data_IF_798577714614
#
_entry.id   IF_798577714614
#
_cell.length_a   1.000
_cell.length_b   1.000
_cell.length_c   1.000
_cell.angle_alpha   90.00
_cell.angle_beta   90.00
_cell.angle_gamma   90.00
#
_symmetry.space_group_name_H-M   'P 1'
#
loop_
_entity.id
_entity.type
_entity.pdbx_description
1 polymer ?
#
# COMPACT_ATOMS: atom_id res chain seq x y z
N UNK A 1 25.84 35.01 4.69
CA UNK A 1 24.59 35.19 4.67
C UNK A 1 24.08 33.84 4.45
N UNK A 2 23.18 33.02 5.31
CA UNK A 2 22.71 31.55 5.79
C UNK A 2 21.46 31.92 4.52
N UNK A 3 21.93 31.52 2.99
CA UNK A 3 21.03 30.77 2.27
C UNK A 3 20.00 30.05 2.64
N UNK A 4 18.94 30.13 2.96
CA UNK A 4 17.76 29.02 3.20
C UNK A 4 18.38 27.83 2.06
N UNK A 5 18.52 26.83 2.34
CA UNK A 5 18.92 25.48 1.74
C UNK A 5 17.41 24.62 1.66
N UNK A 6 16.59 25.51 1.81
CA UNK A 6 15.75 24.23 1.78
C UNK A 6 14.39 24.52 0.57
N UNK A 7 13.86 23.76 -0.13
CA UNK A 7 12.74 23.65 -0.75
C UNK A 7 11.08 23.46 0.04
N UNK A 8 10.20 24.27 -0.01
CA UNK A 8 9.07 23.73 0.94
C UNK A 8 7.86 23.44 0.03
N UNK A 9 7.12 22.20 -0.17
CA UNK A 9 6.02 22.64 -0.96
C UNK A 9 4.66 21.93 -0.16
N UNK A 10 3.50 22.41 -0.57
CA UNK A 10 2.24 21.61 0.05
C UNK A 10 1.36 21.38 -0.95
N UNK A 11 1.29 19.90 -1.47
CA UNK A 11 0.30 19.30 -2.43
C UNK A 11 -1.06 19.05 -1.49
N UNK A 12 -1.85 19.67 -2.23
CA UNK A 12 -3.63 19.34 -1.79
C UNK A 12 -4.21 18.94 -2.81
N UNK A 13 -5.01 17.47 -2.71
CA UNK A 13 -5.10 16.68 -3.54
C UNK A 13 -7.09 16.13 -2.80
N UNK A 14 -7.80 16.17 -3.70
CA UNK A 14 -9.09 15.39 -3.59
C UNK A 14 -9.35 14.09 -3.80
N UNK A 15 -9.78 13.46 -3.11
CA UNK A 15 -9.95 12.31 -2.99
C UNK A 15 -11.38 11.71 -3.37
N UNK A 16 -12.15 10.78 -3.74
CA UNK A 16 -13.31 10.53 -3.89
C UNK A 16 -13.67 8.54 -4.17
N UNK A 17 -13.77 8.22 -2.86
CA UNK A 17 -14.21 7.06 -2.24
C UNK A 17 -12.64 6.50 -2.81
N UNK A 18 -11.85 6.38 -2.40
CA UNK A 18 -10.10 5.98 -2.72
C UNK A 18 -9.51 5.40 -1.19
N UNK A 19 -8.29 4.17 -1.38
CA UNK A 19 -7.94 4.08 -1.08
C UNK A 19 -6.27 4.24 -0.36
N UNK A 20 -5.61 4.49 0.45
CA UNK A 20 -4.96 5.70 0.04
C UNK A 20 -3.01 4.50 0.87
N UNK A 21 -3.73 4.07 1.71
CA UNK A 21 -3.11 2.61 2.05
C UNK A 21 -4.08 1.56 2.68
N UNK A 22 -3.68 0.34 1.97
CA UNK A 22 -3.75 -1.19 2.17
C UNK A 22 -3.40 -1.96 3.42
N UNK A 23 -4.16 -1.65 4.22
CA UNK A 23 -4.13 -2.89 5.47
C UNK A 23 -5.43 -3.01 5.94
N UNK A 24 -5.80 -4.01 5.53
CA UNK A 24 -7.44 -4.29 5.98
C UNK A 24 -8.22 -3.04 5.79
N UNK A 25 -8.34 -2.73 4.98
CA UNK A 25 -8.50 -1.26 4.46
C UNK A 25 -8.06 0.43 4.40
N UNK A 26 -8.51 1.07 4.06
CA UNK A 26 -8.23 2.87 4.13
C UNK A 26 -7.89 2.98 5.98
N UNK A 27 -6.75 2.98 6.02
CA UNK A 27 -6.05 3.62 7.42
C UNK A 27 -6.90 5.19 7.76
N UNK A 28 -7.23 5.07 9.11
CA UNK A 28 -7.73 5.93 9.64
C UNK A 28 -7.42 5.69 11.40
N UNK A 29 -7.79 7.38 11.72
CA UNK A 29 -7.46 7.53 13.08
C UNK A 29 -8.50 8.35 13.34
N UNK A 30 -9.16 8.11 15.12
CA UNK A 30 -9.91 9.16 15.46
C UNK A 30 -9.20 10.41 16.13
N UNK A 31 -10.33 11.32 15.98
CA UNK A 31 -9.79 12.48 16.13
C UNK A 31 -11.08 12.96 17.23
N UNK A 32 -10.53 13.26 18.28
CA UNK A 32 -11.34 13.56 19.57
C UNK A 32 -12.17 14.93 19.46
N UNK A 33 -11.29 15.84 18.96
CA UNK A 33 -11.77 17.38 18.96
C UNK A 33 -13.29 16.94 18.23
N UNK A 34 -13.22 16.87 16.92
CA UNK A 34 -14.55 16.55 16.35
C UNK A 34 -15.64 15.31 16.39
N UNK A 35 -14.51 14.14 17.18
CA UNK A 35 -15.77 13.35 17.37
C UNK A 35 -15.51 12.23 15.94
N UNK A 36 -14.81 12.50 15.13
CA UNK A 36 -14.89 11.37 13.67
C UNK A 36 -13.81 10.66 13.68
N UNK A 37 -13.83 9.72 12.91
CA UNK A 37 -13.05 9.11 12.14
C UNK A 37 -12.24 9.14 11.26
N UNK A 38 -11.07 9.52 10.83
CA UNK A 38 -10.87 10.89 9.77
C UNK A 38 -9.51 9.66 8.96
N UNK A 39 -9.35 9.63 7.84
CA UNK A 39 -8.77 8.83 7.25
C UNK A 39 -7.44 9.72 6.26
N UNK A 40 -6.24 8.94 6.24
CA UNK A 40 -4.97 9.56 6.44
C UNK A 40 -4.05 8.13 5.59
N UNK A 41 -3.00 8.56 4.77
CA UNK A 41 -1.84 8.42 4.31
C UNK A 41 -0.45 8.35 5.03
N UNK A 42 0.11 7.29 5.56
CA UNK A 42 1.03 7.52 6.08
C UNK A 42 2.05 8.43 4.72
N UNK A 43 3.40 8.83 5.65
CA UNK A 43 4.27 9.86 4.46
C UNK A 43 5.02 8.90 3.96
N UNK A 44 5.27 7.77 4.38
CA UNK A 44 6.02 6.92 3.51
C UNK A 44 5.29 6.37 2.17
N UNK A 45 4.28 5.88 2.61
CA UNK A 45 2.80 5.69 0.98
C UNK A 45 3.13 6.94 0.13
N UNK A 46 3.17 8.05 0.55
CA UNK A 46 2.66 9.26 0.12
C UNK A 46 4.33 9.61 -0.55
N UNK A 47 5.78 9.43 0.04
CA UNK A 47 6.62 9.50 -0.35
C UNK A 47 7.08 8.34 -1.73
N UNK A 48 6.52 7.28 -1.27
CA UNK A 48 6.52 6.03 -2.55
C UNK A 48 6.18 6.07 -3.57
N UNK A 49 4.63 6.80 -3.69
CA UNK A 49 4.07 7.29 -4.76
C UNK A 49 4.60 8.62 -5.17
N UNK A 50 4.97 9.44 -4.84
CA UNK A 50 5.87 10.64 -5.59
C UNK A 50 7.37 9.88 -6.50
N UNK A 51 8.00 9.36 -5.61
CA UNK A 51 9.15 8.60 -6.08
C UNK A 51 9.15 7.39 -7.67
N UNK A 52 7.81 7.02 -7.45
CA UNK A 52 7.60 6.04 -8.61
C UNK A 52 7.11 6.67 -9.76
N UNK A 53 6.39 7.99 -9.30
CA UNK A 53 5.96 8.59 -10.48
C UNK A 53 7.26 9.72 -11.21
N UNK A 54 7.79 10.06 -9.85
CA UNK A 54 9.30 10.43 -10.51
C UNK A 54 9.71 9.56 -11.17
N UNK A 55 10.55 8.27 -11.05
CA UNK A 55 10.95 7.41 -11.93
C UNK A 55 10.33 7.21 -13.44
N UNK A 56 9.40 7.64 -13.32
CA UNK A 56 8.25 7.34 -14.54
C UNK A 56 8.51 8.84 -15.18
N UNK A 57 8.54 9.85 -15.06
CA UNK A 57 8.51 11.21 -15.50
C UNK A 57 9.95 11.25 -16.25
N UNK A 58 11.07 10.85 -15.44
CA UNK A 58 12.44 11.01 -15.54
C UNK A 58 12.93 9.53 -16.69
N UNK A 59 12.04 8.96 -16.60
CA UNK A 59 12.07 7.87 -17.76
C UNK A 59 13.27 6.75 -17.42
N UNK A 60 13.50 6.78 -15.99
CA UNK A 60 15.10 6.27 -14.88
C UNK A 60 14.30 4.87 -14.41
N UNK A 61 14.72 3.70 -14.17
CA UNK A 61 14.93 2.08 -13.69
C UNK A 61 14.94 2.88 -11.89
N UNK A 62 13.98 1.83 -10.96
CA UNK A 62 14.27 2.19 -9.80
C UNK A 62 15.06 1.62 -9.47
N UNK A 63 16.05 1.92 -7.89
CA UNK A 63 17.06 1.00 -7.53
C UNK A 63 16.94 -0.52 -7.29
N UNK A 64 17.48 -1.65 -7.56
CA UNK A 64 17.65 -2.71 -7.48
C UNK A 64 17.52 -3.08 -5.81
N UNK A 65 16.51 -3.78 -5.62
CA UNK A 65 16.50 -4.24 -3.64
C UNK A 65 16.71 -5.72 -3.97
N UNK A 66 17.14 -5.88 -2.70
CA UNK A 66 17.33 -7.28 -2.40
C UNK A 66 16.52 -7.85 -1.09
N UNK A 67 15.70 -8.75 -1.33
CA UNK A 67 15.07 -9.29 -0.17
C UNK A 67 15.34 -10.79 0.10
N UNK A 68 16.05 -11.29 1.01
CA UNK A 68 16.49 -12.25 1.78
C UNK A 68 15.36 -13.06 2.59
N UNK A 69 15.34 -14.43 2.70
CA UNK A 69 14.41 -15.18 3.39
C UNK A 69 15.43 -16.41 3.31
N UNK A 70 14.77 -16.54 5.41
CA UNK A 70 15.51 -17.34 5.73
C UNK A 70 14.24 -19.03 6.06
N UNK A 71 14.73 -20.08 6.47
CA UNK A 71 14.36 -20.90 6.56
C UNK A 71 13.96 -21.51 7.60
N UNK A 72 12.96 -21.80 8.81
CA UNK A 72 13.00 -22.24 9.61
C UNK A 72 13.29 -23.74 9.71
N UNK A 73 13.66 -23.71 11.13
CA UNK A 73 13.65 -25.16 11.70
C UNK A 73 12.74 -25.96 11.79
N UNK A 74 11.08 -25.81 10.84
CA UNK A 74 9.73 -26.26 10.42
C UNK A 74 9.50 -26.71 9.08
N UNK A 75 10.69 -25.98 8.55
CA UNK A 75 10.65 -25.53 6.65
C UNK A 75 9.46 -24.38 6.34
N UNK A 76 9.60 -23.58 7.25
CA UNK A 76 8.48 -22.25 6.86
C UNK A 76 9.41 -21.40 6.29
N UNK A 77 9.11 -20.54 5.46
CA UNK A 77 9.69 -19.24 4.85
C UNK A 77 9.47 -18.10 5.83
N UNK A 78 10.30 -17.39 6.46
CA UNK A 78 10.57 -16.16 7.57
C UNK A 78 11.37 -15.25 6.66
N UNK A 79 10.58 -14.25 6.99
CA UNK A 79 11.01 -12.92 6.61
C UNK A 79 12.67 -12.40 7.37
N UNK A 80 13.45 -12.33 5.99
CA UNK A 80 14.93 -12.15 6.29
C UNK A 80 15.00 -10.45 6.42
N UNK A 81 16.34 -10.15 5.55
CA UNK A 81 16.64 -9.12 5.34
C UNK A 81 16.17 -8.40 4.32
N UNK A 82 16.04 -6.49 4.51
CA UNK A 82 15.49 -6.06 3.12
C UNK A 82 17.20 -5.49 2.83
N UNK A 83 18.09 -5.37 1.87
CA UNK A 83 18.85 -4.49 1.06
C UNK A 83 18.92 -3.77 0.21
N UNK A 84 18.95 -2.46 0.24
CA UNK A 84 19.01 -1.71 -0.62
C UNK A 84 20.30 -1.41 -1.56
N UNK A 85 20.52 -1.02 -2.47
CA UNK A 85 21.75 -0.86 -3.43
C UNK A 85 22.45 -0.33 -2.56
N UNK A 86 22.40 1.11 -1.81
CA UNK A 86 23.00 1.88 -1.57
C UNK A 86 23.51 3.02 -2.19
N UNK A 87 22.92 3.20 -3.54
CA UNK A 87 23.88 4.07 -4.73
C UNK A 87 22.81 5.07 -5.56
N UNK A 88 23.55 6.68 -5.25
CA UNK A 88 22.93 7.88 -5.35
C UNK A 88 22.93 7.65 -6.57
N UNK A 89 23.07 7.02 -7.77
CA UNK A 89 22.89 7.19 -9.36
C UNK A 89 21.49 6.62 -9.53
N UNK A 90 20.60 6.34 -8.30
CA UNK A 90 19.54 6.02 -8.64
C UNK A 90 18.60 7.05 -8.06
N UNK A 91 17.46 7.63 -8.78
CA UNK A 91 16.74 9.07 -7.63
C UNK A 91 16.10 8.80 -6.68
N UNK A 92 15.59 7.74 -6.99
CA UNK A 92 15.13 6.90 -5.26
C UNK A 92 16.09 6.95 -4.23
N UNK A 93 17.36 6.29 -4.47
CA UNK A 93 17.98 6.25 -3.29
C UNK A 93 18.70 7.51 -2.84
N UNK A 94 19.16 8.41 -3.84
CA UNK A 94 19.59 9.85 -3.97
C UNK A 94 18.49 10.72 -3.22
N UNK A 95 16.82 10.81 -3.35
CA UNK A 95 15.87 11.25 -2.60
C UNK A 95 15.27 10.83 -1.20
N UNK A 96 15.55 9.56 -1.48
CA UNK A 96 15.12 8.47 -0.88
C UNK A 96 15.69 8.22 0.46
N UNK A 97 17.08 8.12 0.51
CA UNK A 97 18.31 7.65 1.22
C UNK A 97 18.17 6.43 1.52
N UNK A 98 18.95 5.83 2.31
CA UNK A 98 18.71 4.32 2.25
C UNK A 98 19.57 4.06 3.72
N UNK A 99 19.35 2.85 4.19
CA UNK A 99 19.82 1.80 5.22
C UNK A 99 20.16 0.71 4.84
N UNK A 100 21.09 0.10 5.01
CA UNK A 100 22.09 -1.57 4.78
C UNK A 100 22.38 -1.77 5.82
N UNK A 101 21.96 -2.58 7.01
CA UNK A 101 21.88 -3.37 8.07
C UNK A 101 22.80 -4.62 8.08
N UNK A 102 23.80 -5.00 7.48
CA UNK A 102 24.45 -6.48 7.05
C UNK A 102 23.61 -7.57 8.30
N UNK A 103 22.91 -8.73 8.49
CA UNK A 103 23.21 -9.84 9.62
C UNK A 103 24.27 -10.26 10.15
N UNK A 104 24.64 -10.02 11.36
CA UNK A 104 25.96 -10.83 12.12
C UNK A 104 26.26 -9.82 13.00
N UNK A 105 26.44 -8.59 12.96
CA UNK A 105 26.83 -7.41 13.41
C UNK A 105 28.45 -7.25 13.11
N UNK A 106 29.17 -7.90 12.36
CA UNK A 106 31.04 -7.82 11.57
C UNK A 106 30.88 -6.81 10.86
N UNK A 107 29.63 -6.18 10.27
CA UNK A 107 29.88 -4.53 9.51
C UNK A 107 29.00 -3.71 9.98
N UNK A 108 29.59 -2.69 9.84
CA UNK A 108 28.48 -1.73 10.09
C UNK A 108 27.71 -0.98 9.35
N UNK A 109 26.11 -0.46 9.74
CA UNK A 109 25.26 -0.31 9.34
C UNK A 109 26.01 1.25 8.16
N UNK A 110 25.21 0.96 6.63
CA UNK A 110 26.00 1.79 5.65
C UNK A 110 24.30 2.61 5.78
N UNK A 111 24.33 3.93 6.64
CA UNK A 111 22.96 5.02 6.19
C UNK A 111 23.12 6.44 5.77
N UNK A 112 22.05 6.80 4.29
CA UNK A 112 22.14 8.28 4.41
C UNK A 112 20.92 8.68 4.74
N UNK A 113 20.98 9.61 5.11
CA UNK A 113 19.58 10.01 5.54
C UNK A 113 19.19 11.30 4.07
N UNK A 114 17.53 10.49 4.12
CA UNK A 114 16.83 11.17 2.75
C UNK A 114 16.90 12.84 3.04
N UNK A 115 17.60 13.44 1.74
CA UNK A 115 17.00 15.13 1.81
C UNK A 115 15.50 15.38 1.49
N UNK A 116 15.00 14.48 1.20
CA UNK A 116 13.32 14.66 0.90
C UNK A 116 12.71 13.93 2.08
N UNK A 117 12.20 15.38 2.77
CA UNK A 117 11.41 14.94 4.24
C UNK A 117 10.04 15.32 3.53
N UNK A 118 8.65 14.09 3.96
CA UNK A 118 7.68 14.18 3.79
C UNK A 118 6.34 14.04 5.47
N UNK A 119 5.75 14.61 5.30
CA UNK A 119 4.53 14.22 6.38
C UNK A 119 3.58 13.58 5.93
N UNK A 120 2.84 12.89 6.48
CA UNK A 120 1.66 12.38 6.75
C UNK A 120 0.66 13.06 5.35
N UNK A 121 -0.48 12.45 4.93
CA UNK A 121 -1.33 13.14 3.80
C UNK A 121 -2.60 12.78 4.81
N UNK A 122 -3.19 14.26 5.11
CA UNK A 122 -4.02 14.12 6.65
C UNK A 122 -5.13 15.17 5.72
N UNK A 123 -6.49 14.96 6.38
CA UNK A 123 -7.65 15.74 5.63
C UNK A 123 -7.19 17.51 5.91
N UNK A 124 -7.21 18.07 4.90
CA UNK A 124 -7.22 19.73 4.95
C UNK A 124 -7.87 20.22 6.68
N UNK A 125 -9.49 19.73 6.63
CA UNK A 125 -9.91 19.85 7.74
C UNK A 125 -10.46 18.37 8.65
N UNK A 126 -10.45 17.59 9.42
CA UNK A 126 -11.15 17.05 10.04
C UNK A 126 -12.94 16.47 9.54
N UNK A 127 -13.61 17.47 9.27
CA UNK A 127 -14.60 17.69 8.97
C UNK A 127 -15.43 17.68 7.40
N UNK A 128 -13.84 17.72 6.80
CA UNK A 128 -13.76 18.03 4.98
C UNK A 128 -13.66 16.41 4.62
N UNK A 129 -13.45 15.68 5.48
CA UNK A 129 -13.22 14.05 4.85
C UNK A 129 -13.97 13.49 5.86
N UNK A 130 -14.34 12.20 5.43
CA UNK A 130 -14.94 10.82 6.00
C UNK A 130 -14.72 9.47 5.55
N UNK A 131 -14.79 8.54 6.36
CA UNK A 131 -14.59 7.06 5.62
C UNK A 131 -15.77 6.14 5.70
N UNK A 132 -16.64 6.16 4.39
CA UNK A 132 -17.62 5.76 4.03
C UNK A 132 -17.02 4.50 4.00
N UNK A 133 -18.30 3.54 4.47
CA UNK A 133 -17.96 1.75 3.86
C UNK A 133 -18.99 1.57 2.37
N UNK A 134 -18.01 0.98 1.80
CA UNK A 134 -18.93 -0.12 0.46
C UNK A 134 -18.61 -1.43 0.38
N UNK A 135 -19.87 -1.59 0.35
CA UNK A 135 -19.65 -3.53 -0.45
C UNK A 135 -19.53 -3.26 -1.74
N UNK A 136 -18.00 -4.66 -1.84
CA UNK A 136 -18.28 -4.43 -3.10
C UNK A 136 -18.44 -6.24 -2.77
N UNK A 137 -19.18 -6.43 -4.64
CA UNK A 137 -19.78 -7.77 -4.68
C UNK A 137 -18.56 -8.08 -6.59
N UNK A 138 -18.38 -9.29 -6.41
CA UNK A 138 -17.79 -9.80 -6.97
C UNK A 138 -19.00 -11.09 -8.11
N UNK A 139 -19.85 -10.91 -8.90
CA UNK A 139 -20.36 -12.06 -9.72
C UNK A 139 -19.35 -12.79 -10.66
N UNK A 140 -19.61 -14.16 -10.21
CA UNK A 140 -18.95 -14.96 -11.25
C UNK A 140 -19.46 -15.90 -12.32
N UNK A 141 -21.03 -15.22 -12.32
CA UNK A 141 -22.13 -16.20 -13.16
C UNK A 141 -21.73 -15.35 -14.69
N UNK A 142 -21.29 -14.18 -14.45
CA UNK A 142 -21.34 -13.28 -15.71
C UNK A 142 -20.03 -13.84 -16.75
N UNK A 143 -19.18 -14.22 -16.69
CA UNK A 143 -18.41 -15.05 -17.18
C UNK A 143 -17.86 -16.50 -17.00
N UNK A 144 -18.50 -17.01 -17.48
CA UNK A 144 -18.67 -18.62 -17.07
C UNK A 144 -17.17 -19.41 -17.32
N UNK A 145 -16.79 -18.45 -18.94
CA UNK A 145 -15.41 -19.33 -19.25
C UNK A 145 -14.31 -18.64 -18.72
N UNK A 146 -14.46 -17.69 -18.23
CA UNK A 146 -13.40 -17.12 -17.33
C UNK A 146 -13.12 -17.39 -15.88
N UNK A 147 -14.01 -17.43 -15.11
CA UNK A 147 -14.17 -17.85 -14.01
C UNK A 147 -14.31 -19.35 -13.35
N UNK A 148 -13.83 -19.97 -12.73
CA UNK A 148 -13.64 -21.70 -12.61
C UNK A 148 -14.28 -21.13 -10.90
N UNK A 149 -15.39 -22.20 -10.85
CA UNK A 149 -16.24 -22.27 -9.79
C UNK A 149 -15.50 -23.74 -9.42
N UNK A 150 -14.73 -23.65 -7.82
CA UNK A 150 -14.30 -25.21 -7.37
C UNK A 150 -15.33 -25.07 -5.65
N UNK A 151 -16.10 -26.56 -6.14
CA UNK A 151 -17.06 -27.18 -4.52
C UNK A 151 -15.70 -28.02 -4.53
N UNK A 152 -15.81 -27.91 -3.08
CA UNK A 152 -15.42 -28.83 -2.29
C UNK A 152 -16.60 -29.64 -0.74
N UNK A 153 -15.96 -30.83 -0.83
CA UNK A 153 -17.14 -31.84 0.28
C UNK A 153 -16.93 -31.40 1.62
N UNK A 154 -17.81 -32.32 2.28
CA UNK A 154 -17.14 -31.94 3.52
C UNK A 154 -15.97 -31.86 3.92
N UNK A 155 -15.15 -33.12 3.33
CA UNK A 155 -14.54 -33.82 3.55
C UNK A 155 -13.13 -32.82 2.64
N UNK A 156 -13.17 -32.08 2.07
CA UNK A 156 -12.16 -31.46 1.35
C UNK A 156 -12.25 -31.31 0.08
N UNK A 157 -12.41 -32.74 -0.58
CA UNK A 157 -12.53 -32.94 -1.90
C UNK A 157 -13.13 -32.04 -2.89
N UNK A 158 -12.52 -32.07 -3.87
CA UNK A 158 -12.84 -31.09 -4.58
C UNK A 158 -13.84 -31.93 -5.80
N UNK A 159 -15.08 -31.95 -5.78
CA UNK A 159 -16.17 -32.07 -6.76
C UNK A 159 -16.05 -32.02 -8.69
N UNK A 160 -16.49 -33.03 -8.85
CA UNK A 160 -16.42 -33.41 -10.38
C UNK A 160 -17.13 -31.81 -11.16
N UNK A 161 -16.83 -31.87 -12.38
CA UNK A 161 -17.81 -30.69 -12.77
C UNK A 161 -18.89 -31.34 -13.19
N UNK A 162 -19.63 -32.65 -13.31
CA UNK A 162 -21.16 -32.56 -13.43
C UNK A 162 -21.92 -32.40 -11.56
N UNK A 163 -20.81 -33.21 -10.84
CA UNK A 163 -21.44 -32.72 -9.41
C UNK A 163 -21.61 -31.11 -9.19
N UNK A 164 -20.69 -30.25 -9.56
CA UNK A 164 -20.53 -28.89 -9.67
C UNK A 164 -21.54 -28.31 -10.47
N UNK A 165 -22.35 -28.67 -11.71
CA UNK A 165 -22.80 -28.37 -12.57
C UNK A 165 -24.74 -28.76 -11.66
N UNK A 166 -24.34 -29.96 -11.29
CA UNK A 166 -25.95 -29.94 -10.59
C UNK A 166 -26.49 -29.07 -9.30
N UNK A 167 -24.69 -28.91 -8.61
CA UNK A 167 -25.02 -28.01 -7.60
C UNK A 167 -25.57 -26.49 -7.66
N UNK A 168 -24.78 -26.14 -8.91
CA UNK A 168 -24.85 -25.34 -9.20
C UNK A 168 -26.38 -24.34 -9.68
N UNK A 169 -27.02 -25.42 -10.35
CA UNK A 169 -28.41 -25.73 -10.74
C UNK A 169 -29.53 -25.15 -10.07
N UNK A 170 -29.14 -26.16 -9.11
CA UNK A 170 -30.01 -26.22 -7.69
C UNK A 170 -30.27 -25.18 -6.67
N UNK A 171 -29.18 -23.97 -6.60
CA UNK A 171 -28.63 -23.16 -5.55
C UNK A 171 -29.17 -21.81 -6.57
N UNK A 172 -29.37 -20.75 -5.03
CA UNK A 172 -29.11 -19.62 -5.16
C UNK A 172 -28.47 -19.20 -6.25
N UNK A 173 -28.48 -18.33 -7.28
CA UNK A 173 -27.58 -17.14 -7.85
C UNK A 173 -26.86 -15.90 -6.81
N UNK A 174 -27.41 -15.80 -5.95
CA UNK A 174 -26.96 -15.13 -4.47
C UNK A 174 -25.57 -15.79 -4.32
N UNK A 175 -25.19 -17.05 -4.07
CA UNK A 175 -24.43 -18.15 -3.71
C UNK A 175 -23.09 -17.94 -4.56
N UNK A 176 -23.25 -17.16 -5.94
CA UNK A 176 -21.86 -16.90 -7.04
C UNK A 176 -21.25 -15.70 -7.12
N UNK A 177 -22.07 -14.71 -5.72
CA UNK A 177 -21.32 -13.72 -5.15
C UNK A 177 -20.79 -13.25 -4.28
N UNK A 178 -19.01 -13.05 -4.35
CA UNK A 178 -18.57 -13.12 -3.05
C UNK A 178 -18.66 -11.22 -2.57
N UNK A 179 -19.41 -11.79 -1.51
CA UNK A 179 -19.71 -9.83 -0.71
C UNK A 179 -18.04 -9.82 0.31
N UNK A 180 -17.49 -8.34 -0.14
CA UNK A 180 -17.19 -7.89 0.73
C UNK A 180 -17.26 -7.19 1.39
N UNK A 181 -17.82 -6.71 2.08
CA UNK A 181 -18.47 -6.08 3.56
C UNK A 181 -17.83 -5.20 4.06
N UNK A 182 -18.07 -3.75 4.12
CA UNK A 182 -17.47 -2.98 5.00
C UNK A 182 -15.71 -2.23 4.61
N UNK A 183 -15.88 -2.63 3.39
CA UNK A 183 -14.41 -1.64 2.53
C UNK A 183 -14.56 -0.38 2.74
N UNK A 184 -13.89 0.19 3.45
CA UNK A 184 -13.45 1.45 4.31
C UNK A 184 -12.97 2.41 2.82
N UNK A 185 -13.05 3.72 2.84
CA UNK A 185 -12.57 4.33 1.87
C UNK A 185 -12.45 5.36 2.20
N UNK A 186 -11.76 6.36 1.86
CA UNK A 186 -11.51 7.57 1.52
C UNK A 186 -11.74 8.58 0.93
N UNK A 187 -12.93 9.53 1.27
CA UNK A 187 -13.31 10.76 0.59
C UNK A 187 -13.02 12.10 1.18
N UNK A 188 -12.51 13.24 0.43
CA UNK A 188 -12.74 14.17 1.33
C UNK A 188 -11.36 15.42 0.83
N UNK A 189 -10.84 16.79 0.91
CA UNK A 189 -9.70 17.16 0.66
C UNK A 189 -8.30 17.42 1.58
N UNK A 190 -7.34 16.38 1.14
CA UNK A 190 -6.29 15.95 1.99
C UNK A 190 -4.84 17.17 1.94
N UNK A 191 -3.72 16.99 2.44
CA UNK A 191 -2.95 17.82 1.96
C UNK A 191 -1.52 17.38 2.45
N UNK A 192 -0.62 17.42 2.39
CA UNK A 192 0.56 17.13 2.74
C UNK A 192 1.61 18.00 2.34
N UNK A 193 2.92 17.92 3.40
CA UNK A 193 3.71 18.59 3.27
C UNK A 193 5.17 18.11 2.70
N UNK A 194 6.26 18.96 1.84
CA UNK A 194 7.37 18.33 1.60
C UNK A 194 8.19 19.47 1.90
N UNK A 195 9.65 18.78 2.50
CA UNK A 195 10.72 19.89 2.71
C UNK A 195 11.89 18.91 2.08
N UNK A 196 12.78 19.64 1.15
CA UNK A 196 13.66 19.22 0.52
C UNK A 196 14.90 19.80 0.98
N UNK A 197 15.92 19.59 1.79
CA UNK A 197 16.97 20.11 1.57
C UNK A 197 18.06 19.62 0.50
N UNK A 198 18.78 20.77 0.42
CA UNK A 198 19.65 20.88 -0.92
C UNK A 198 21.30 21.16 -0.74
N UNK A 199 21.08 20.92 0.47
CA UNK A 199 22.93 20.53 0.80
C UNK A 199 22.97 19.15 1.13
N UNK A 200 22.79 18.14 0.72
CA UNK A 200 22.77 16.83 0.69
C UNK A 200 22.94 16.04 -0.19
#
# INVERSE_FOLDING_TARGET
MNKNSFIYLRGCKHAAFTVFCVEDGQKSYYDPQFNVRVPYSSGQQVKRSIMGKLNEVLNVEPSPTEFYFDVDKKGALKEGEVLSSCDPHYVDQLLGGWMRTPKGGKEKAVKRRSPFSISAMTPLHPLLASVPKENISFDRSDRPNVHKVVVRDANGNVLTDEQVSIFLNGSDRSLYRKWIPDNTRATGLFVYDVAIDLRR
#
